data_IF_542801746771
#
_entry.id   IF_542801746771
#
_cell.length_a   1.000
_cell.length_b   1.000
_cell.length_c   1.000
_cell.angle_alpha   90.00
_cell.angle_beta   90.00
_cell.angle_gamma   90.00
#
_symmetry.space_group_name_H-M   'P 1'
#
loop_
_entity.id
_entity.type
_entity.pdbx_description
1 polymer ?
#
# COMPACT_ATOMS: atom_id res chain seq x y z
N UNK A 1 16.77 -19.11 10.80
CA UNK A 1 16.70 -19.31 8.75
C UNK A 1 16.90 -18.17 8.54
N UNK A 2 17.85 -17.37 8.33
CA UNK A 2 17.58 -15.98 7.11
C UNK A 2 16.52 -16.22 5.99
N UNK A 3 15.73 -15.31 6.17
CA UNK A 3 14.98 -14.87 4.56
C UNK A 3 15.59 -13.63 3.79
N UNK A 4 16.23 -14.59 2.44
CA UNK A 4 16.38 -13.64 1.58
C UNK A 4 15.51 -12.64 1.30
N UNK A 5 15.40 -11.42 1.35
CA UNK A 5 14.47 -9.94 1.44
C UNK A 5 13.72 -10.07 -0.17
N UNK A 6 13.73 -11.27 -0.46
CA UNK A 6 13.38 -11.45 -1.99
C UNK A 6 11.63 -12.17 -1.81
N UNK A 7 11.83 -12.65 -0.65
CA UNK A 7 10.16 -12.95 0.44
C UNK A 7 9.11 -11.36 0.17
N UNK A 8 9.82 -10.27 0.46
CA UNK A 8 8.56 -9.08 0.18
C UNK A 8 8.65 -9.04 -0.75
N UNK A 9 9.07 -9.56 -2.25
CA UNK A 9 8.59 -9.05 -3.37
C UNK A 9 7.70 -9.74 -3.98
N UNK A 10 7.25 -11.10 -3.39
CA UNK A 10 6.33 -11.96 -3.44
C UNK A 10 5.17 -11.46 -2.28
N UNK A 11 5.09 -10.25 -1.46
CA UNK A 11 4.37 -10.03 -0.52
C UNK A 11 3.10 -9.36 -1.34
N UNK A 12 1.51 -9.21 -1.23
CA UNK A 12 0.30 -8.77 -1.60
C UNK A 12 0.56 -7.77 -0.74
N UNK A 13 0.88 -6.41 -1.09
CA UNK A 13 0.24 -5.56 -0.07
C UNK A 13 -0.97 -4.99 -0.62
N UNK A 14 -1.93 -4.93 0.40
CA UNK A 14 -3.02 -4.54 -0.19
C UNK A 14 -3.89 -3.18 0.63
N UNK A 15 -4.75 -2.37 0.70
CA UNK A 15 -5.19 -1.76 1.07
C UNK A 15 -6.51 -0.66 0.68
N UNK A 16 -7.34 -0.11 1.20
CA UNK A 16 -8.46 0.21 0.80
C UNK A 16 -7.81 2.53 0.79
N UNK A 17 -8.33 2.68 -0.37
CA UNK A 17 -8.41 4.65 -0.69
C UNK A 17 -9.94 5.02 -1.18
N UNK A 18 -10.23 6.19 -0.54
CA UNK A 18 -11.23 6.79 -0.76
C UNK A 18 -10.55 8.09 -1.78
N UNK A 19 -11.57 8.43 -3.00
CA UNK A 19 -11.29 9.11 -3.79
C UNK A 19 -12.77 9.90 -4.18
N UNK A 20 -12.24 11.08 -3.40
CA UNK A 20 -13.73 12.02 -4.05
C UNK A 20 -13.28 12.92 -5.33
N UNK A 21 -14.55 13.08 -5.47
CA UNK A 21 -15.03 13.97 -6.87
C UNK A 21 -14.05 15.42 -6.78
N UNK A 22 -14.41 16.01 -6.00
CA UNK A 22 -13.79 17.78 -5.67
C UNK A 22 -12.54 17.15 -5.24
N UNK A 23 -11.72 16.46 -5.17
CA UNK A 23 -10.41 15.89 -4.58
C UNK A 23 -10.47 16.16 -3.22
N UNK A 24 -9.71 14.93 -2.59
CA UNK A 24 -9.23 15.52 -1.23
C UNK A 24 -8.11 16.51 -1.00
N UNK A 25 -8.22 17.13 -0.54
CA UNK A 25 -6.73 18.48 -0.79
C UNK A 25 -5.82 17.88 0.06
N UNK A 26 -4.24 17.68 -0.61
CA UNK A 26 -3.30 17.56 0.08
C UNK A 26 -3.12 18.88 0.39
N UNK A 27 -3.40 19.08 1.77
CA UNK A 27 -3.15 20.15 2.14
C UNK A 27 -1.53 20.68 2.18
N UNK A 28 -1.01 19.95 1.66
CA UNK A 28 0.71 20.48 1.30
C UNK A 28 0.83 20.93 -0.11
N UNK A 29 -0.10 20.63 -1.15
CA UNK A 29 -0.06 21.02 -2.22
C UNK A 29 -0.67 22.22 -2.69
N UNK A 30 -1.87 22.03 -1.81
CA UNK A 30 -2.63 23.80 -1.53
C UNK A 30 -2.02 24.59 -0.97
N UNK A 31 -0.57 24.61 -0.90
CA UNK A 31 0.11 26.33 -0.50
C UNK A 31 -0.63 27.59 -0.89
N UNK A 32 -1.23 28.67 -0.55
CA UNK A 32 -1.40 29.85 -0.70
C UNK A 32 -0.02 30.49 -0.50
N UNK A 33 0.53 30.72 -1.47
CA UNK A 33 1.97 31.80 -0.85
C UNK A 33 1.25 33.18 -1.07
N UNK A 34 1.64 34.24 -0.13
CA UNK A 34 0.86 35.47 -0.18
C UNK A 34 1.77 35.91 1.09
N UNK A 35 2.20 37.37 0.67
CA UNK A 35 3.34 38.43 1.50
C UNK A 35 2.23 38.37 2.71
N UNK A 36 1.28 38.59 2.52
CA UNK A 36 0.24 38.91 3.63
C UNK A 36 -1.25 37.47 3.89
N UNK A 37 -1.26 37.44 5.25
CA UNK A 37 -2.45 36.30 5.31
C UNK A 37 -3.77 36.56 4.12
N UNK A 38 -3.95 36.06 2.81
CA UNK A 38 -5.06 36.26 2.23
C UNK A 38 -6.48 35.98 2.72
N UNK A 39 -6.92 35.89 4.03
CA UNK A 39 -7.68 35.15 4.55
C UNK A 39 -8.64 35.11 3.49
N UNK A 40 -8.07 34.11 2.57
CA UNK A 40 -8.79 33.15 1.40
C UNK A 40 -9.56 31.95 2.66
N UNK A 41 -10.55 31.46 2.41
CA UNK A 41 -11.14 30.62 2.73
C UNK A 41 -11.91 29.50 1.73
N UNK A 42 -11.01 28.33 1.84
CA UNK A 42 -11.42 27.43 0.60
C UNK A 42 -12.61 26.41 1.29
N UNK A 43 -13.87 26.35 1.15
CA UNK A 43 -14.88 25.64 1.51
C UNK A 43 -14.79 24.26 0.96
N UNK A 44 -14.68 23.32 1.35
CA UNK A 44 -15.12 22.13 0.96
C UNK A 44 -16.47 21.32 1.66
N UNK A 45 -17.19 20.15 0.25
CA UNK A 45 -18.46 19.69 0.82
C UNK A 45 -18.24 19.09 1.80
N UNK A 46 -18.93 18.83 2.82
CA UNK A 46 -18.75 17.63 4.09
C UNK A 46 -18.65 16.49 3.61
N UNK A 47 -19.31 16.59 2.45
CA UNK A 47 -20.16 14.90 2.36
C UNK A 47 -19.70 14.99 0.26
N UNK A 48 -18.63 15.41 -0.44
CA UNK A 48 -18.46 15.28 -1.50
C UNK A 48 -18.53 13.39 -2.05
N UNK A 49 -19.71 13.08 -3.02
CA UNK A 49 -19.48 12.12 -3.83
C UNK A 49 -17.89 11.57 -3.81
N UNK A 50 -18.07 10.20 -3.21
CA UNK A 50 -16.23 9.61 -3.63
C UNK A 50 -16.49 7.88 -4.06
N UNK A 51 -15.77 7.54 -4.48
CA UNK A 51 -15.55 5.89 -4.31
C UNK A 51 -14.45 5.29 -3.46
N UNK A 52 -14.58 4.58 -3.17
CA UNK A 52 -13.94 3.49 -1.94
C UNK A 52 -13.01 2.25 -2.95
N UNK A 53 -11.83 2.51 -3.32
CA UNK A 53 -11.40 1.28 -3.97
C UNK A 53 -10.37 0.48 -3.18
N UNK A 54 -10.30 -0.70 -3.42
CA UNK A 54 -9.53 -1.71 -3.29
C UNK A 54 -8.63 -2.02 -4.47
N UNK A 55 -7.07 -2.02 -3.66
CA UNK A 55 -5.71 -2.07 -4.43
C UNK A 55 -5.00 -3.02 -3.61
N UNK A 56 -3.92 -4.04 -4.47
CA UNK A 56 -3.23 -5.07 -4.37
C UNK A 56 -2.25 -5.11 -5.06
N UNK A 57 -1.05 -4.90 -5.01
CA UNK A 57 0.29 -5.10 -5.44
C UNK A 57 1.30 -5.89 -4.70
N UNK A 58 2.44 -6.48 -5.53
CA UNK A 58 3.34 -7.51 -5.67
C UNK A 58 4.32 -6.04 -6.20
N UNK A 59 5.66 -6.84 -6.09
CA UNK A 59 6.64 -6.18 -6.72
C UNK A 59 6.64 -6.59 -8.59
N UNK A 60 6.17 -7.30 -8.56
CA UNK A 60 5.24 -7.44 -10.29
C UNK A 60 4.27 -7.02 -10.56
N UNK A 61 3.11 -6.91 -10.43
CA UNK A 61 2.23 -6.58 -10.68
C UNK A 61 0.85 -6.34 -9.68
N UNK A 62 0.18 -5.68 -10.29
CA UNK A 62 -1.46 -4.78 -9.70
C UNK A 62 -2.33 -5.84 -9.62
N UNK A 63 -3.34 -5.70 -8.56
CA UNK A 63 -4.32 -6.18 -8.54
C UNK A 63 -5.44 -5.10 -8.02
N UNK A 64 -6.86 -5.56 -9.03
CA UNK A 64 -7.66 -4.02 -8.80
C UNK A 64 -7.92 -3.36 -9.90
N UNK A 65 -7.93 -2.18 -9.96
CA UNK A 65 -8.76 -1.29 -8.48
C UNK A 65 -10.26 -2.22 -8.58
N UNK A 66 -11.05 -2.52 -7.77
CA UNK A 66 -11.60 -3.12 -6.91
C UNK A 66 -13.01 -2.21 -6.28
N UNK A 67 -13.64 -1.70 -6.63
CA UNK A 67 -14.72 -0.81 -5.80
C UNK A 67 -15.78 -1.06 -4.88
N UNK A 68 -15.99 -0.66 -3.82
CA UNK A 68 -17.15 -1.01 -2.71
C UNK A 68 -18.30 -0.50 -2.88
N UNK A 69 -19.58 -0.63 -3.86
CA UNK A 69 -20.31 -0.21 -4.75
C UNK A 69 -21.64 -1.54 -4.39
N UNK A 70 -22.73 -0.60 -4.42
CA UNK A 70 -24.08 -1.41 -4.31
C UNK A 70 -25.35 -0.43 -5.43
N UNK A 71 -25.64 -1.67 -5.97
CA UNK A 71 -26.79 -0.93 -6.91
C UNK A 71 -28.38 -0.23 -5.88
N UNK A 72 -28.30 0.74 -6.52
CA UNK A 72 -29.26 1.61 -5.78
C UNK A 72 -31.09 1.37 -6.64
N UNK A 73 -32.03 1.08 -6.32
CA UNK A 73 -32.61 0.73 -8.12
C UNK A 73 -33.21 1.98 -8.17
N UNK A 74 -33.31 3.35 -7.49
CA UNK A 74 -33.53 4.58 -6.97
C UNK A 74 -32.09 5.37 -7.35
N UNK A 75 -31.12 5.45 -7.14
CA UNK A 75 -30.38 6.64 -7.74
C UNK A 75 -28.50 5.53 -8.42
N UNK A 76 -29.32 4.47 -8.40
CA UNK A 76 -28.37 4.34 -9.69
C UNK A 76 -26.82 3.57 -8.12
N UNK A 77 -25.79 3.45 -9.16
CA UNK A 77 -24.58 2.38 -7.89
C UNK A 77 -24.34 3.63 -7.49
N UNK A 78 -24.32 3.18 -5.80
CA UNK A 78 -23.79 3.96 -4.92
C UNK A 78 -22.56 3.37 -3.98
N UNK A 79 -21.63 3.92 -3.52
CA UNK A 79 -20.48 3.68 -3.06
C UNK A 79 -21.01 3.82 -1.01
N UNK A 80 -20.11 2.03 -1.26
CA UNK A 80 -20.79 1.50 0.42
C UNK A 80 -20.01 1.21 1.41
N UNK A 81 -20.13 1.03 2.79
CA UNK A 81 -19.52 0.88 3.82
C UNK A 81 -18.37 -0.76 3.83
N UNK A 82 -17.20 -0.67 3.58
CA UNK A 82 -16.51 -2.14 3.73
C UNK A 82 -17.01 -2.53 4.91
N UNK A 83 -18.29 -3.61 5.19
CA UNK A 83 -18.25 -4.72 6.51
C UNK A 83 -17.37 -5.48 6.24
N UNK A 84 -17.20 -6.93 7.01
CA UNK A 84 -16.48 -8.30 7.38
C UNK A 84 -17.34 -8.69 5.96
N UNK A 85 -18.78 -8.86 5.55
CA UNK A 85 -18.88 -9.38 4.57
C UNK A 85 -18.77 -8.66 3.27
N UNK A 86 -18.94 -7.70 2.96
CA UNK A 86 -18.92 -7.09 1.87
C UNK A 86 -17.08 -7.17 1.24
N UNK A 87 -16.36 -7.54 2.50
CA UNK A 87 -14.69 -7.21 2.10
C UNK A 87 -14.14 -9.06 1.51
N UNK A 88 -15.33 -9.98 2.47
CA UNK A 88 -15.07 -12.19 2.04
C UNK A 88 -16.09 -11.81 0.82
N UNK A 89 -16.80 -11.20 0.46
CA UNK A 89 -17.38 -10.78 -0.36
C UNK A 89 -15.99 -10.69 -2.22
N UNK A 90 -15.72 -9.47 -1.83
CA UNK A 90 -14.45 -9.39 -2.64
C UNK A 90 -13.35 -10.39 -2.28
N UNK A 91 -12.81 -10.56 -1.56
CA UNK A 91 -11.97 -11.68 -1.52
C UNK A 91 -12.16 -13.03 -2.28
N UNK A 92 -13.47 -13.31 -2.12
CA UNK A 92 -13.88 -14.91 -2.95
C UNK A 92 -13.92 -14.56 -4.43
N UNK A 93 -14.81 -13.53 -4.44
CA UNK A 93 -15.58 -13.44 -6.43
C UNK A 93 -14.41 -12.24 -6.80
N UNK A 94 -13.72 -11.76 -6.66
CA UNK A 94 -12.36 -10.98 -8.00
C UNK A 94 -11.16 -10.93 -7.03
N UNK A 95 -10.30 -11.47 -5.82
CA UNK A 95 -9.38 -11.30 -5.81
C UNK A 95 -8.66 -12.91 -5.97
N UNK A 96 -9.47 -13.77 -5.26
CA UNK A 96 -9.20 -15.46 -5.28
C UNK A 96 -9.12 -15.52 -6.72
N UNK A 97 -9.96 -15.11 -7.58
CA UNK A 97 -10.04 -15.87 -8.94
C UNK A 97 -8.81 -15.06 -9.67
N UNK A 98 -8.56 -14.22 -9.76
CA UNK A 98 -7.78 -13.16 -10.48
C UNK A 98 -5.91 -13.58 -9.84
N UNK A 99 -6.44 -14.03 -8.44
CA UNK A 99 -5.00 -14.42 -8.40
C UNK A 99 -4.76 -16.00 -8.65
N UNK A 100 -5.52 -17.09 -8.96
CA UNK A 100 -5.66 -18.40 -9.52
C UNK A 100 -5.30 -18.34 -10.59
N UNK A 101 -6.06 -17.19 -12.22
CA UNK A 101 -5.76 -16.79 -13.17
C UNK A 101 -4.24 -16.66 -13.50
N UNK A 102 -3.25 -16.10 -12.37
CA UNK A 102 -2.00 -15.41 -12.48
C UNK A 102 -1.53 -16.40 -11.90
N UNK A 103 -1.23 -17.39 -11.42
CA UNK A 103 -0.99 -18.72 -11.07
C UNK A 103 -0.23 -18.07 -9.56
N UNK A 104 -0.38 -16.81 -8.80
CA UNK A 104 0.37 -16.39 -8.34
C UNK A 104 0.03 -16.59 -6.51
N UNK A 105 -1.41 -17.02 -6.05
CA UNK A 105 -1.90 -17.79 -4.78
C UNK A 105 -1.05 -18.70 -4.44
N UNK A 106 -0.43 -19.62 -4.74
CA UNK A 106 0.77 -20.23 -4.29
C UNK A 106 2.05 -19.91 -3.79
N UNK A 107 2.46 -18.56 -4.35
CA UNK A 107 3.50 -17.89 -4.03
C UNK A 107 3.28 -16.88 -3.15
N UNK A 108 2.15 -15.90 -3.25
CA UNK A 108 1.83 -14.99 -3.00
C UNK A 108 1.74 -14.72 -0.99
N UNK A 109 2.15 -13.84 -0.28
CA UNK A 109 1.95 -13.57 0.68
C UNK A 109 0.90 -12.67 1.31
N UNK A 110 -0.06 -12.87 1.54
CA UNK A 110 -1.29 -11.70 1.73
C UNK A 110 -1.15 -10.67 2.87
N UNK A 111 -1.19 -9.38 2.95
CA UNK A 111 -1.26 -8.50 3.72
C UNK A 111 -2.03 -7.82 4.06
N UNK A 112 -2.80 -7.75 4.83
CA UNK A 112 -3.89 -6.63 5.09
C UNK A 112 -3.57 -6.01 6.85
N UNK A 113 -4.11 -4.70 6.68
CA UNK A 113 -4.40 -4.12 7.99
C UNK A 113 -5.06 -4.54 8.88
N UNK A 114 -5.16 -4.14 10.61
CA UNK A 114 -6.14 -4.16 11.31
C UNK A 114 -7.12 -3.46 11.52
N UNK A 115 -8.37 -3.32 10.13
CA UNK A 115 -9.15 -2.78 10.31
C UNK A 115 -10.47 -3.36 10.67
N UNK A 116 -11.03 -3.12 11.37
CA UNK A 116 -12.45 -4.39 11.69
C UNK A 116 -13.18 -5.34 10.96
N UNK A 117 -13.53 -5.21 9.81
CA UNK A 117 -13.75 -5.92 8.61
C UNK A 117 -12.55 -7.45 8.15
N UNK A 118 -11.09 -7.02 8.57
CA UNK A 118 -10.38 -7.73 8.53
C UNK A 118 -10.07 -8.72 9.22
N UNK A 119 -9.89 -7.96 10.48
CA UNK A 119 -9.53 -8.86 11.92
C UNK A 119 -11.18 -9.74 12.41
N UNK A 120 -12.45 -9.38 11.75
CA UNK A 120 -13.60 -10.60 12.24
C UNK A 120 -12.77 -11.92 11.82
N UNK A 121 -13.63 -12.70 12.57
CA UNK A 121 -13.20 -14.17 12.77
C UNK A 121 -13.40 -14.71 11.03
N UNK A 122 -14.64 -14.68 10.75
CA UNK A 122 -14.65 -15.42 9.52
C UNK A 122 -13.57 -14.77 8.34
N UNK A 123 -13.52 -13.61 8.29
CA UNK A 123 -12.30 -12.64 7.56
C UNK A 123 -11.10 -13.10 7.91
N UNK A 124 -10.37 -13.74 8.83
CA UNK A 124 -9.39 -13.94 9.22
C UNK A 124 -9.66 -15.36 8.44
N UNK A 125 -10.04 -16.27 9.21
CA UNK A 125 -10.67 -17.75 8.18
C UNK A 125 -10.52 -18.39 6.40
N UNK A 126 -11.00 -16.92 6.14
CA UNK A 126 -10.71 -17.07 4.69
C UNK A 126 -9.57 -16.21 3.95
N UNK A 127 -8.85 -15.72 4.87
CA UNK A 127 -7.68 -15.56 4.37
C UNK A 127 -6.69 -16.67 4.32
N UNK A 128 -6.97 -16.95 5.48
CA UNK A 128 -6.45 -18.26 5.95
C UNK A 128 -6.73 -19.80 5.08
N UNK A 129 -7.84 -19.59 3.99
CA UNK A 129 -8.09 -20.14 3.36
C UNK A 129 -7.38 -19.95 1.77
N UNK A 130 -7.35 -18.79 1.93
CA UNK A 130 -6.57 -17.73 0.45
C UNK A 130 -4.92 -18.18 0.09
N UNK A 131 -4.10 -17.97 1.55
CA UNK A 131 -2.58 -18.66 1.47
C UNK A 131 -2.28 -19.57 2.50
N UNK A 132 -3.05 -20.19 3.08
CA UNK A 132 -2.39 -21.44 4.20
C UNK A 132 -1.94 -20.60 5.18
N UNK A 133 -0.76 -20.69 5.48
CA UNK A 133 0.28 -19.97 6.56
C UNK A 133 0.47 -18.40 6.09
N UNK A 134 0.50 -18.22 4.55
CA UNK A 134 1.17 -17.25 4.20
C UNK A 134 0.44 -15.73 4.24
N UNK A 135 0.11 -15.68 5.30
CA UNK A 135 -0.86 -14.13 5.54
C UNK A 135 -0.46 -13.74 7.02
N UNK A 136 -0.18 -12.09 6.73
CA UNK A 136 0.04 -10.99 6.87
C UNK A 136 -1.07 -10.13 8.03
N UNK A 137 -1.02 -10.60 8.94
CA UNK A 137 -2.30 -9.72 9.78
C UNK A 137 -2.11 -9.87 11.53
N UNK A 138 -3.13 -9.08 11.94
CA UNK A 138 -3.14 -9.39 13.36
C UNK A 138 -3.58 -10.56 13.50
N UNK A 139 -3.52 -11.43 14.59
CA UNK A 139 -4.31 -12.57 14.66
C UNK A 139 -3.68 -14.23 14.03
N UNK A 140 -2.84 -13.88 12.87
CA UNK A 140 -2.33 -14.69 12.38
C UNK A 140 -0.93 -15.08 12.60
N UNK A 141 -0.16 -15.95 12.07
CA UNK A 141 0.91 -16.77 12.07
C UNK A 141 2.58 -15.82 12.17
N UNK A 142 1.90 -15.01 11.07
CA UNK A 142 2.67 -13.62 10.53
C UNK A 142 2.04 -12.63 11.09
N UNK A 143 2.70 -11.67 12.29
CA UNK A 143 1.95 -10.72 13.01
C UNK A 143 2.22 -9.64 11.89
N UNK A 144 1.59 -8.65 11.27
CA UNK A 144 1.98 -6.98 11.67
C UNK A 144 1.62 -6.15 12.94
N UNK A 145 2.18 -5.36 13.35
CA UNK A 145 2.03 -4.54 14.08
C UNK A 145 1.08 -3.07 13.66
N UNK A 146 0.12 -3.21 15.10
CA UNK A 146 -0.83 -2.26 14.78
C UNK A 146 0.13 -1.04 14.55
N UNK A 147 -0.90 0.00 13.89
CA UNK A 147 -0.71 1.55 13.41
C UNK A 147 0.46 1.84 12.79
N UNK A 148 1.40 1.02 11.86
CA UNK A 148 2.42 0.94 11.36
C UNK A 148 2.20 1.29 9.68
N UNK A 149 1.43 2.15 9.12
CA UNK A 149 0.90 2.69 7.66
C UNK A 149 2.37 3.12 6.85
N UNK A 150 3.17 3.44 8.05
CA UNK A 150 4.55 4.07 7.25
C UNK A 150 5.29 2.84 6.60
N UNK A 151 5.19 1.41 7.22
CA UNK A 151 5.60 0.05 6.66
C UNK A 151 4.71 -0.50 5.42
N UNK A 152 3.58 0.18 5.02
CA UNK A 152 2.90 -0.59 4.25
C UNK A 152 2.48 0.35 3.17
N UNK A 153 3.51 -0.07 1.56
CA UNK A 153 3.85 0.33 0.55
C UNK A 153 2.00 0.61 -0.07
N UNK A 154 1.08 0.30 0.68
CA UNK A 154 -0.17 0.29 0.06
C UNK A 154 -0.73 1.89 0.45
N UNK A 155 -0.21 1.70 1.91
CA UNK A 155 -0.17 3.13 2.64
C UNK A 155 0.18 4.52 1.78
N UNK A 156 1.83 4.25 2.42
CA UNK A 156 2.60 5.07 1.72
C UNK A 156 3.07 5.75 0.34
N UNK A 157 2.69 5.29 -0.77
CA UNK A 157 3.14 5.44 -1.93
C UNK A 157 2.11 5.00 -2.62
N UNK A 158 0.90 3.74 -2.78
CA UNK A 158 0.36 3.78 -3.53
C UNK A 158 -0.61 4.86 -3.94
N UNK A 159 -1.91 5.37 -2.87
CA UNK A 159 -2.38 6.73 -2.97
C UNK A 159 -1.29 8.07 -3.02
N UNK A 160 -0.48 8.07 -2.55
CA UNK A 160 0.55 9.43 -3.19
C UNK A 160 1.02 9.62 -4.55
N UNK A 161 1.10 8.22 -5.29
CA UNK A 161 1.08 7.72 -6.72
C UNK A 161 -0.09 8.02 -7.51
N UNK A 162 -1.31 7.84 -6.90
CA UNK A 162 -2.42 7.70 -7.84
C UNK A 162 -3.25 9.20 -7.73
N UNK A 163 -3.23 9.52 -6.48
CA UNK A 163 -4.22 10.84 -6.63
C UNK A 163 -4.13 11.63 -7.55
N UNK A 164 -2.24 12.33 -7.25
CA UNK A 164 -1.95 13.40 -8.23
C UNK A 164 -2.53 12.90 -9.66
N UNK A 165 -2.13 11.57 -10.31
CA UNK A 165 -2.32 11.43 -11.24
C UNK A 165 -4.09 11.08 -11.76
N UNK A 166 -4.61 10.78 -10.81
CA UNK A 166 -6.18 10.79 -11.24
C UNK A 166 -6.96 12.27 -11.06
N UNK A 167 -6.57 12.89 -10.45
CA UNK A 167 -7.10 14.09 -10.28
C UNK A 167 -6.33 15.07 -11.22
N UNK A 168 -5.45 14.80 -12.29
CA UNK A 168 -4.96 15.96 -13.21
C UNK A 168 -6.64 16.04 -14.32
N UNK A 169 -7.20 14.92 -14.49
CA UNK A 169 -8.23 14.92 -15.41
C UNK A 169 -9.95 15.58 -15.15
N UNK A 170 -9.81 16.36 -13.94
CA UNK A 170 -10.84 17.51 -13.19
C UNK A 170 -11.73 16.44 -13.68
N UNK A 171 -12.23 14.93 -12.71
CA UNK A 171 -13.32 14.07 -13.04
C UNK A 171 -14.69 15.03 -12.52
N UNK A 172 -15.44 15.01 -13.26
CA UNK A 172 -16.81 15.77 -12.99
C UNK A 172 -17.73 14.81 -12.39
N UNK A 173 -17.72 13.56 -13.11
CA UNK A 173 -18.43 12.44 -12.15
C UNK A 173 -17.80 11.38 -11.95
N UNK A 174 -18.68 10.40 -10.54
CA UNK A 174 -17.84 8.77 -10.46
C UNK A 174 -17.31 8.21 -11.54
N UNK A 175 -18.28 8.41 -12.71
CA UNK A 175 -18.06 7.05 -13.75
C UNK A 175 -16.29 7.91 -14.02
N UNK A 176 -16.21 9.07 -14.54
CA UNK A 176 -15.02 9.67 -14.78
C UNK A 176 -13.85 9.51 -14.03
N UNK A 177 -14.55 9.07 -12.52
CA UNK A 177 -13.14 9.08 -11.70
C UNK A 177 -12.52 7.30 -11.58
N UNK A 178 -13.54 6.99 -11.82
CA UNK A 178 -12.94 5.41 -11.47
C UNK A 178 -12.51 5.24 -13.13
N UNK A 179 -12.90 5.68 -13.84
CA UNK A 179 -12.09 5.36 -15.36
C UNK A 179 -10.60 5.92 -15.10
N UNK A 180 -10.72 6.72 -14.23
CA UNK A 180 -9.39 7.63 -14.28
C UNK A 180 -8.05 6.54 -13.35
N UNK A 181 -8.63 6.13 -12.35
CA UNK A 181 -8.23 4.98 -11.72
C UNK A 181 -7.46 4.24 -12.03
N UNK A 182 -8.86 3.28 -13.35
CA UNK A 182 -8.56 1.94 -13.75
C UNK A 182 -7.19 2.29 -14.64
N UNK A 183 -7.20 3.26 -15.84
CA UNK A 183 -6.65 3.52 -16.12
C UNK A 183 -5.26 4.07 -15.54
N UNK A 184 -5.18 5.15 -14.55
CA UNK A 184 -3.87 5.07 -13.93
C UNK A 184 -3.47 4.04 -13.38
N UNK A 185 -3.73 2.68 -12.58
CA UNK A 185 -3.30 1.84 -12.18
C UNK A 185 -2.71 0.58 -13.60
N UNK A 186 -3.70 0.76 -14.36
CA UNK A 186 -2.93 0.15 -15.75
C UNK A 186 -2.00 0.37 -15.97
N UNK A 187 -1.43 1.83 -15.44
CA UNK A 187 -0.28 1.90 -16.41
C UNK A 187 1.26 2.20 -15.57
N UNK A 188 0.42 1.27 -14.51
CA UNK A 188 1.75 1.03 -13.60
C UNK A 188 2.12 -0.21 -13.94
N UNK A 189 3.91 0.03 -14.28
CA UNK A 189 4.68 -1.37 -14.70
C UNK A 189 5.33 -1.72 -13.23
N UNK A 190 5.89 -2.67 -13.38
CA UNK A 190 6.98 -3.39 -12.39
C UNK A 190 8.52 -2.33 -12.09
N UNK A 191 8.60 -1.62 -13.13
CA UNK A 191 9.53 -0.53 -12.78
C UNK A 191 9.58 0.14 -11.57
N UNK A 192 8.20 0.44 -11.15
CA UNK A 192 7.47 1.38 -10.10
C UNK A 192 6.90 0.37 -8.99
N UNK A 193 6.53 -0.46 -9.32
CA UNK A 193 6.40 -1.42 -8.21
C UNK A 193 7.45 -2.11 -7.69
N UNK A 194 8.58 -2.56 -7.94
CA UNK A 194 9.88 -3.22 -7.44
C UNK A 194 10.21 -1.85 -6.22
N UNK A 195 10.82 -0.62 -6.53
CA UNK A 195 11.00 0.42 -5.77
C UNK A 195 10.12 0.48 -4.81
N UNK A 196 9.13 0.49 -4.70
CA UNK A 196 7.55 0.60 -3.68
C UNK A 196 7.83 -0.19 -2.95
N UNK A 197 7.78 -1.49 -2.97
CA UNK A 197 8.03 -2.81 -2.14
C UNK A 197 9.31 -2.59 -1.05
N UNK A 198 10.41 -2.06 -1.61
CA UNK A 198 11.53 -1.97 -1.43
C UNK A 198 11.56 -0.37 -0.52
N UNK A 199 11.00 0.30 -0.92
CA UNK A 199 10.79 1.02 -0.13
C UNK A 199 10.59 0.63 1.81
N UNK A 200 10.00 0.11 2.00
CA UNK A 200 9.57 -1.15 3.17
C UNK A 200 11.28 -1.55 3.93
N UNK A 201 11.99 -1.71 2.93
CA UNK A 201 13.15 -2.24 3.98
C UNK A 201 14.00 -0.90 4.14
N UNK A 202 14.11 0.39 3.06
CA UNK A 202 15.20 1.48 3.45
C UNK A 202 13.90 2.13 4.92
N UNK A 203 12.76 2.16 5.10
CA UNK A 203 11.81 2.36 6.17
C UNK A 203 12.40 1.14 7.59
N UNK A 204 12.77 0.08 7.77
CA UNK A 204 12.30 -0.73 8.49
C UNK A 204 14.05 -0.38 8.72
N UNK A 205 14.87 0.11 7.91
CA UNK A 205 16.31 0.37 8.48
C UNK A 205 16.71 1.54 9.32
N UNK A 206 15.44 2.78 9.13
CA UNK A 206 15.62 3.79 9.98
C UNK A 206 14.72 3.43 11.33
N UNK A 207 13.75 2.82 11.22
CA UNK A 207 13.17 2.63 12.13
C UNK A 207 14.16 1.82 13.24
N UNK A 208 14.87 0.55 13.06
CA UNK A 208 15.56 -0.26 14.08
C UNK A 208 16.45 0.73 14.94
N UNK A 209 17.25 1.42 14.47
CA UNK A 209 17.93 2.32 15.53
C UNK A 209 16.87 3.25 16.26
N UNK A 210 15.95 3.52 15.77
CA UNK A 210 14.90 4.17 16.72
C UNK A 210 14.13 3.47 18.05
N UNK A 211 14.36 2.07 17.75
CA UNK A 211 13.65 1.31 19.20
C UNK A 211 12.75 0.39 18.47
N UNK A 212 12.75 0.25 16.95
CA UNK A 212 11.87 -0.29 16.42
C UNK A 212 9.68 -0.15 16.54
N UNK A 213 9.22 -1.04 16.19
CA UNK A 213 7.97 -0.67 16.16
C UNK A 213 7.65 -2.32 17.01
N UNK A 214 6.65 -1.88 18.31
CA UNK A 214 6.11 -3.24 18.98
C UNK A 214 5.41 -4.17 18.10
N UNK A 215 5.55 -4.96 18.16
CA UNK A 215 4.89 -5.93 17.51
C UNK A 215 4.74 -6.54 15.85
N UNK A 216 6.16 -6.12 15.82
CA UNK A 216 6.51 -6.66 14.39
C UNK A 216 7.13 -7.93 14.99
N UNK A 217 6.61 -9.02 14.16
CA UNK A 217 7.23 -10.34 14.17
C UNK A 217 8.66 -10.45 13.61
N UNK A 218 10.18 -10.89 14.48
CA UNK A 218 11.23 -10.91 13.92
C UNK A 218 11.18 -12.26 12.80
N UNK A 219 10.16 -12.63 12.03
CA UNK A 219 9.83 -13.46 10.79
C UNK A 219 9.69 -12.29 9.75
N UNK A 220 8.68 -11.38 9.95
CA UNK A 220 8.84 -9.98 9.25
C UNK A 220 10.14 -9.17 9.35
N UNK A 221 10.63 -9.17 10.12
CA UNK A 221 12.09 -8.63 10.32
C UNK A 221 12.98 -9.43 10.37
N UNK A 222 13.26 -10.33 8.92
CA UNK A 222 13.88 -11.61 8.86
C UNK A 222 15.43 -10.93 8.18
N UNK A 223 15.35 -9.57 8.10
CA UNK A 223 16.67 -9.27 7.48
C UNK A 223 17.50 -8.43 8.69
N UNK A 224 18.34 -9.92 9.32
CA UNK A 224 19.46 -9.20 9.81
C UNK A 224 20.03 -8.45 9.20
N UNK A 225 20.30 -6.92 9.77
CA UNK A 225 21.32 -5.69 8.66
C UNK A 225 22.54 -5.99 7.84
N UNK A 226 23.24 -6.81 8.36
CA UNK A 226 24.47 -7.72 7.35
C UNK A 226 23.79 -7.66 5.89
N UNK A 227 22.84 -8.69 5.84
CA UNK A 227 22.23 -8.83 4.27
C UNK A 227 22.06 -7.82 3.34
N UNK A 228 21.29 -6.86 4.66
CA UNK A 228 20.75 -5.61 3.52
C UNK A 228 22.33 -4.69 2.79
N UNK A 229 23.18 -5.06 3.59
CA UNK A 229 24.11 -4.03 3.10
C UNK A 229 24.93 -4.65 1.91
N UNK A 230 24.86 -5.77 1.44
CA UNK A 230 25.62 -6.65 0.95
C UNK A 230 24.34 -6.39 -0.34
N UNK A 231 23.16 -6.55 -0.58
CA UNK A 231 21.62 -6.45 -1.27
C UNK A 231 22.11 -4.91 -2.15
N UNK A 232 22.20 -3.60 -1.29
CA UNK A 232 22.76 -2.96 -1.79
C UNK A 232 24.05 -2.61 -2.00
N UNK A 233 25.80 -3.34 -2.09
CA UNK A 233 26.67 -2.82 -2.60
C UNK A 233 26.56 -3.10 -3.73
N UNK A 234 25.37 -4.26 -4.62
CA UNK A 234 25.58 -4.82 -6.16
C UNK A 234 24.20 -4.29 -6.53
N UNK A 235 23.63 -3.34 -6.62
CA UNK A 235 22.21 -2.52 -6.72
C UNK A 235 23.36 -1.46 -7.28
N UNK A 236 24.72 -0.70 -6.22
CA UNK A 236 25.48 0.57 -6.70
C UNK A 236 25.77 0.01 -8.24
N UNK A 237 26.55 -0.89 -8.24
CA UNK A 237 27.28 -1.39 -8.94
C UNK A 237 27.10 -1.11 -10.54
N UNK A 238 25.77 -1.22 -10.86
CA UNK A 238 24.83 -1.54 -11.89
C UNK A 238 24.30 0.33 -12.65
N UNK A 239 24.63 1.13 -11.95
CA UNK A 239 24.65 2.64 -12.11
C UNK A 239 23.59 3.37 -11.46
N UNK A 240 23.65 4.40 -10.39
CA UNK A 240 22.65 5.36 -10.03
C UNK A 240 23.19 6.27 -9.46
N UNK A 241 22.84 7.47 -9.53
CA UNK A 241 23.36 8.81 -9.30
C UNK A 241 23.66 9.42 -7.32
N UNK A 242 23.98 10.43 -7.48
CA UNK A 242 25.22 10.59 -6.14
C UNK A 242 24.23 10.50 -4.62
N UNK A 243 22.96 10.38 -4.69
CA UNK A 243 22.28 10.14 -3.57
C UNK A 243 22.24 9.17 -3.12
N UNK A 244 22.95 7.89 -3.63
CA UNK A 244 23.49 6.83 -3.32
C UNK A 244 24.87 6.69 -2.50
N UNK A 245 25.51 8.14 -2.78
CA UNK A 245 27.00 7.68 -2.24
C UNK A 245 26.57 8.44 -0.77
N UNK A 246 25.70 9.39 -0.49
CA UNK A 246 25.63 9.97 0.92
C UNK A 246 25.04 8.95 1.97
N UNK A 247 24.23 7.67 1.42
CA UNK A 247 23.45 7.13 1.91
C UNK A 247 24.30 5.59 2.49
N UNK A 248 25.43 5.30 1.61
CA UNK A 248 26.54 4.77 2.07
C UNK A 248 27.73 4.70 3.34
N UNK A 249 27.77 6.30 3.40
CA UNK A 249 28.60 6.92 4.19
C UNK A 249 28.06 6.97 5.35
N UNK A 250 26.60 7.31 5.73
CA UNK A 250 25.93 7.45 6.90
C UNK A 250 26.00 6.06 7.55
N UNK A 251 26.01 5.08 6.70
CA UNK A 251 25.75 3.62 7.17
C UNK A 251 27.41 2.97 7.59
N UNK A 252 28.08 3.66 7.22
CA UNK A 252 29.50 3.09 7.22
C UNK A 252 29.81 3.55 8.80
N UNK A 253 29.35 4.94 8.70
CA UNK A 253 29.96 5.57 9.63
C UNK A 253 28.99 4.81 11.53
N UNK A 254 27.89 4.26 11.54
CA UNK A 254 27.36 3.64 12.07
C UNK A 254 27.66 2.33 12.40
N UNK A 255 28.55 1.46 11.96
CA UNK A 255 29.22 0.28 11.68
C UNK A 255 30.44 0.37 12.46
N UNK A 256 31.14 1.47 12.15
CA UNK A 256 32.55 1.68 13.28
C UNK A 256 32.42 2.55 14.30
N UNK A 257 30.92 3.18 15.03
CA UNK A 257 30.87 3.08 15.83
C UNK A 257 30.21 2.35 17.17
N UNK A 258 30.40 0.92 16.53
CA UNK A 258 29.88 -0.16 17.39
C UNK A 258 30.93 -1.01 17.99
#
# INVERSE_FOLDING_TARGET
MERNPQWLLNVMWTDEAHFSLHGDVNTQNRRIWETSNPREYQSQPLHSPHVTVWCGFTASFILGPFFFEELCPVYGVKTCTITAARYLTLLRDHVVPVLQERHALPVVTFMQDDAPPHTARESRRSCWNLSEDRVISRGCKIQWPSRSADLRPADFWLPGYLKPRVYRGSSTTLVELKNAIRLTLAAIDGDFLHPAVMGVVTRLTCLLPCGGVKGISSDVVGIKLPVLIESFSKVSSDGASCMNALFIISVKAIVVAS
#
